data_IF_555639858037
#
_entry.id   IF_555639858037
#
_cell.length_a   1.000
_cell.length_b   1.000
_cell.length_c   1.000
_cell.angle_alpha   90.00
_cell.angle_beta   90.00
_cell.angle_gamma   90.00
#
_symmetry.space_group_name_H-M   'P 1'
#
loop_
_entity.id
_entity.type
_entity.pdbx_description
1 polymer ?
#
# COMPACT_ATOMS: atom_id res chain seq x y z
N UNK A 1 -92.53 -2.07 -39.28
CA UNK A 1 -92.13 -2.84 -40.54
C UNK A 1 -91.36 -3.39 -40.36
N UNK A 2 -92.19 -4.65 -40.84
CA UNK A 2 -91.76 -6.18 -40.14
C UNK A 2 -90.89 -6.42 -41.60
N UNK A 3 -89.73 -6.94 -41.43
CA UNK A 3 -89.07 -8.05 -42.33
C UNK A 3 -88.34 -9.13 -41.99
N UNK A 4 -88.89 -10.43 -42.36
CA UNK A 4 -88.49 -11.92 -42.25
C UNK A 4 -87.34 -12.25 -42.63
N UNK A 5 -86.85 -13.25 -42.81
CA UNK A 5 -86.07 -14.80 -43.25
C UNK A 5 -84.30 -14.33 -42.30
N UNK A 6 -83.92 -16.05 -42.30
CA UNK A 6 -84.37 -17.35 -42.47
C UNK A 6 -83.37 -17.99 -41.66
N UNK A 7 -83.78 -19.19 -41.19
CA UNK A 7 -83.00 -19.99 -40.76
C UNK A 7 -81.92 -20.33 -41.48
N UNK A 8 -80.48 -20.76 -41.17
CA UNK A 8 -79.76 -22.28 -41.58
C UNK A 8 -78.71 -22.79 -40.25
N UNK A 9 -78.92 -23.39 -39.54
CA UNK A 9 -78.20 -24.42 -38.31
C UNK A 9 -76.57 -24.67 -39.62
N UNK A 10 -75.73 -24.60 -39.18
CA UNK A 10 -74.06 -25.40 -39.48
C UNK A 10 -73.35 -25.70 -38.78
N UNK A 11 -73.32 -27.05 -38.33
CA UNK A 11 -72.54 -27.20 -37.03
C UNK A 11 -70.82 -27.64 -37.63
N UNK A 12 -69.67 -27.18 -37.56
CA UNK A 12 -68.67 -27.86 -37.78
C UNK A 12 -68.05 -27.91 -36.35
N UNK A 13 -67.96 -29.55 -36.44
CA UNK A 13 -66.74 -30.06 -35.27
C UNK A 13 -65.40 -29.57 -35.21
N UNK A 14 -64.78 -28.53 -34.80
CA UNK A 14 -63.51 -28.72 -34.39
C UNK A 14 -62.92 -29.31 -33.23
N UNK A 15 -62.20 -30.46 -33.80
CA UNK A 15 -61.23 -31.24 -32.75
C UNK A 15 -60.26 -30.06 -32.18
N UNK A 16 -60.03 -30.84 -30.91
CA UNK A 16 -59.11 -30.35 -29.92
C UNK A 16 -58.10 -30.93 -30.38
N UNK A 17 -56.65 -30.27 -31.42
CA UNK A 17 -55.43 -30.35 -30.84
C UNK A 17 -54.71 -29.59 -29.81
N UNK A 18 -54.42 -30.35 -28.80
CA UNK A 18 -54.14 -30.28 -27.38
C UNK A 18 -52.41 -29.67 -27.80
N UNK A 19 -52.14 -28.73 -28.44
CA UNK A 19 -50.68 -28.43 -28.56
C UNK A 19 -50.07 -28.45 -27.13
N UNK A 20 -49.04 -29.74 -26.38
CA UNK A 20 -48.97 -29.64 -25.54
C UNK A 20 -47.28 -28.88 -26.11
N UNK A 21 -47.04 -27.93 -25.56
CA UNK A 21 -45.99 -26.86 -25.74
C UNK A 21 -45.55 -27.43 -24.04
N UNK A 22 -44.53 -27.91 -24.14
CA UNK A 22 -44.11 -28.40 -23.25
C UNK A 22 -42.77 -27.54 -22.73
N UNK A 23 -43.42 -26.70 -21.55
CA UNK A 23 -42.26 -25.52 -20.86
C UNK A 23 -41.48 -26.38 -20.30
N UNK A 24 -40.15 -26.67 -20.91
CA UNK A 24 -38.93 -26.77 -20.56
C UNK A 24 -38.18 -25.76 -19.39
N UNK A 25 -39.27 -26.02 -17.68
CA UNK A 25 -37.96 -25.28 -16.99
C UNK A 25 -37.02 -25.15 -16.53
N UNK A 26 -36.27 -23.91 -17.38
CA UNK A 26 -34.70 -24.27 -16.52
C UNK A 26 -35.00 -23.91 -14.99
N UNK A 27 -34.69 -25.30 -14.80
CA UNK A 27 -34.32 -25.80 -13.28
C UNK A 27 -33.65 -24.21 -12.82
N UNK A 28 -34.00 -23.11 -11.80
CA UNK A 28 -33.05 -22.44 -11.38
C UNK A 28 -32.50 -23.03 -10.22
N UNK A 29 -31.30 -23.18 -9.96
CA UNK A 29 -29.93 -23.50 -9.43
C UNK A 29 -31.05 -22.78 -7.57
N UNK A 30 -31.37 -23.94 -6.93
CA UNK A 30 -32.08 -22.93 -5.86
C UNK A 30 -31.36 -22.02 -4.96
N UNK A 31 -31.68 -20.96 -4.60
CA UNK A 31 -30.79 -20.00 -4.22
C UNK A 31 -30.60 -20.44 -2.73
N UNK A 32 -29.40 -20.17 -2.65
CA UNK A 32 -28.76 -20.89 -0.63
C UNK A 32 -29.43 -19.46 0.09
N UNK A 33 -30.29 -19.79 1.49
CA UNK A 33 -30.78 -18.80 1.68
C UNK A 33 -30.05 -17.87 3.05
N UNK A 34 -30.08 -16.68 2.71
CA UNK A 34 -28.97 -15.91 3.85
C UNK A 34 -29.20 -16.32 5.53
N UNK A 35 -27.86 -16.09 5.91
CA UNK A 35 -27.58 -16.34 7.20
C UNK A 35 -28.31 -17.77 7.45
N UNK A 36 -28.39 -18.39 8.64
CA UNK A 36 -28.27 -19.47 9.66
C UNK A 36 -28.96 -20.59 9.13
N UNK A 37 -30.19 -20.24 8.29
CA UNK A 37 -30.94 -21.20 7.67
C UNK A 37 -30.20 -21.62 6.44
N UNK A 38 -29.71 -21.26 5.86
CA UNK A 38 -28.49 -21.68 4.37
C UNK A 38 -27.30 -21.96 5.53
N UNK A 39 -26.62 -21.73 6.08
CA UNK A 39 -25.80 -22.34 6.80
C UNK A 39 -26.24 -23.98 7.44
N UNK A 40 -27.23 -23.90 8.11
CA UNK A 40 -27.64 -25.46 8.45
C UNK A 40 -28.16 -26.36 7.21
N UNK A 41 -28.49 -25.80 6.05
CA UNK A 41 -29.39 -26.69 4.98
C UNK A 41 -28.32 -26.72 3.59
N UNK A 42 -26.80 -26.10 3.63
CA UNK A 42 -26.39 -26.39 2.67
C UNK A 42 -25.10 -26.32 2.93
N UNK A 43 -24.77 -25.15 4.08
CA UNK A 43 -23.14 -24.91 4.02
C UNK A 43 -22.56 -26.15 4.78
N UNK A 44 -23.35 -25.94 6.20
CA UNK A 44 -22.89 -27.30 7.18
C UNK A 44 -22.91 -28.80 6.14
N UNK A 45 -23.54 -29.31 5.47
CA UNK A 45 -23.41 -30.68 4.93
C UNK A 45 -22.71 -30.75 3.77
N UNK A 46 -21.98 -29.30 3.14
CA UNK A 46 -21.15 -29.41 2.70
C UNK A 46 -19.81 -29.48 2.86
N UNK A 47 -19.58 -28.78 3.96
CA UNK A 47 -18.29 -29.17 4.96
C UNK A 47 -18.15 -29.88 5.51
N UNK A 48 -19.14 -30.82 5.63
CA UNK A 48 -19.16 -32.30 5.92
C UNK A 48 -18.79 -33.32 5.31
N UNK A 49 -19.26 -32.49 4.28
CA UNK A 49 -19.01 -33.69 2.62
C UNK A 49 -17.23 -33.90 2.89
N UNK A 50 -16.91 -32.53 2.37
CA UNK A 50 -15.71 -32.56 1.75
C UNK A 50 -14.07 -31.60 2.49
N UNK A 51 -14.50 -31.40 3.62
CA UNK A 51 -14.24 -30.54 4.72
C UNK A 51 -13.59 -30.97 6.02
N UNK A 52 -14.41 -31.70 6.81
CA UNK A 52 -14.72 -32.16 8.19
C UNK A 52 -13.65 -33.12 7.95
N UNK A 53 -13.15 -34.18 6.84
CA UNK A 53 -12.17 -34.82 7.32
C UNK A 53 -10.97 -34.70 7.76
N UNK A 54 -10.48 -33.46 7.32
CA UNK A 54 -8.82 -32.87 7.45
C UNK A 54 -9.20 -31.54 8.53
N UNK A 55 -10.29 -31.34 8.54
CA UNK A 55 -10.57 -29.71 9.42
C UNK A 55 -11.57 -30.24 10.53
N UNK A 56 -11.68 -31.28 11.04
CA UNK A 56 -12.69 -31.79 11.82
C UNK A 56 -12.31 -31.74 13.80
N UNK A 57 -12.76 -32.22 14.35
CA UNK A 57 -12.58 -32.60 15.59
C UNK A 57 -11.02 -33.42 15.88
N UNK A 58 -11.07 -34.08 15.27
CA UNK A 58 -9.68 -35.14 14.88
C UNK A 58 -8.80 -34.75 13.76
N UNK A 59 -8.77 -34.17 13.33
CA UNK A 59 -7.92 -33.65 12.70
C UNK A 59 -7.79 -31.99 12.47
N UNK A 60 -7.12 -31.19 12.39
CA UNK A 60 -6.76 -29.53 12.23
C UNK A 60 -5.54 -29.54 11.22
N UNK A 61 -6.00 -29.38 10.10
CA UNK A 61 -4.60 -29.13 9.44
C UNK A 61 -4.84 -28.03 9.18
N UNK A 62 -3.81 -27.59 8.50
CA UNK A 62 -3.24 -25.93 8.83
C UNK A 62 -3.83 -25.46 9.87
N UNK A 63 -4.08 -25.68 11.23
CA UNK A 63 -4.84 -24.99 11.99
C UNK A 63 -6.12 -24.69 12.52
N UNK A 64 -7.04 -25.35 11.59
CA UNK A 64 -8.41 -24.66 11.08
C UNK A 64 -9.32 -25.90 11.18
N UNK A 65 -10.19 -25.24 11.81
CA UNK A 65 -11.91 -26.39 12.17
C UNK A 65 -12.98 -26.16 12.35
N UNK A 66 -13.38 -26.43 10.96
CA UNK A 66 -15.33 -26.40 10.32
C UNK A 66 -16.32 -26.92 11.24
N UNK A 67 -16.42 -27.47 12.32
CA UNK A 67 -16.64 -28.61 13.04
C UNK A 67 -17.41 -27.10 13.89
N UNK A 68 -16.87 -26.34 14.33
CA UNK A 68 -17.11 -25.45 15.78
C UNK A 68 -18.16 -23.82 14.83
N UNK A 69 -18.19 -23.69 13.68
CA UNK A 69 -18.83 -22.60 12.86
C UNK A 69 -20.10 -23.14 13.57
N UNK A 70 -20.66 -21.63 14.13
CA UNK A 70 -22.31 -21.37 14.45
C UNK A 70 -23.30 -20.73 12.61
N UNK A 71 -22.21 -20.51 12.16
CA UNK A 71 -23.07 -19.92 10.52
C UNK A 71 -23.71 -18.44 10.40
N UNK A 72 -23.34 -17.92 11.85
CA UNK A 72 -23.99 -16.53 11.75
C UNK A 72 -22.75 -15.57 11.20
N UNK A 73 -22.50 -15.08 9.79
CA UNK A 73 -21.35 -14.23 9.78
C UNK A 73 -22.10 -13.09 9.64
N UNK A 74 -23.50 -12.40 9.91
CA UNK A 74 -23.71 -11.44 10.20
C UNK A 74 -23.85 -10.90 11.63
N UNK A 75 -23.86 -11.57 12.48
CA UNK A 75 -22.76 -11.13 13.66
C UNK A 75 -21.58 -10.70 14.21
N UNK A 76 -20.35 -11.11 12.62
CA UNK A 76 -19.50 -10.62 12.68
C UNK A 76 -18.29 -11.53 13.49
N UNK A 77 -18.84 -12.54 13.90
CA UNK A 77 -18.00 -13.89 14.64
C UNK A 77 -17.29 -14.56 13.45
N UNK A 78 -15.98 -15.18 14.10
CA UNK A 78 -14.81 -15.89 13.46
C UNK A 78 -15.14 -15.43 11.88
N UNK A 79 -15.31 -13.87 11.90
CA UNK A 79 -14.77 -13.29 10.27
C UNK A 79 -13.23 -13.75 9.35
N UNK A 80 -12.31 -13.47 10.00
CA UNK A 80 -11.09 -14.16 10.04
C UNK A 80 -10.77 -15.12 9.81
N UNK A 81 -11.45 -15.95 10.16
CA UNK A 81 -11.33 -18.04 9.47
C UNK A 81 -12.42 -17.94 8.62
N UNK A 82 -13.64 -17.29 8.15
CA UNK A 82 -14.42 -16.97 7.38
C UNK A 82 -13.92 -16.65 5.76
N UNK A 83 -12.93 -15.78 6.22
CA UNK A 83 -12.32 -15.22 5.04
C UNK A 83 -11.18 -16.48 4.30
N UNK A 84 -10.46 -17.10 5.08
CA UNK A 84 -9.45 -18.19 4.93
C UNK A 84 -10.33 -19.01 4.50
N UNK A 85 -11.62 -19.52 4.30
CA UNK A 85 -12.41 -20.40 3.65
C UNK A 85 -13.06 -20.14 2.53
N UNK A 86 -13.33 -18.50 2.46
CA UNK A 86 -13.51 -18.03 1.33
C UNK A 86 -12.40 -17.99 0.46
N UNK A 87 -11.05 -17.65 0.92
CA UNK A 87 -10.14 -17.76 -0.09
C UNK A 87 -9.32 -18.74 -0.72
N UNK A 88 -9.36 -19.83 0.31
CA UNK A 88 -9.66 -21.53 -0.20
C UNK A 88 -10.17 -22.15 -1.22
N UNK A 89 -11.56 -21.79 -1.05
CA UNK A 89 -13.00 -22.25 -1.92
C UNK A 89 -12.30 -21.59 -3.23
N UNK A 90 -12.38 -20.22 -3.19
CA UNK A 90 -12.07 -19.31 -4.30
C UNK A 90 -10.96 -19.97 -5.32
N UNK A 91 -9.78 -20.03 -4.54
CA UNK A 91 -8.42 -20.09 -5.21
C UNK A 91 -8.77 -21.78 -5.77
N UNK A 92 -9.99 -22.51 -5.49
CA UNK A 92 -10.35 -23.85 -5.50
C UNK A 92 -8.88 -25.30 -4.80
N UNK A 93 -8.39 -24.67 -3.36
CA UNK A 93 -7.03 -24.58 -3.11
C UNK A 93 -7.21 -26.03 -1.67
N UNK A 94 -8.94 -26.19 -1.58
CA UNK A 94 -9.43 -27.04 -0.85
C UNK A 94 -10.29 -27.40 -1.39
N UNK A 95 -11.50 -28.83 -1.31
CA UNK A 95 -10.21 -30.17 -1.02
C UNK A 95 -9.04 -30.31 -1.63
N UNK A 96 -7.92 -30.91 -0.89
CA UNK A 96 -6.84 -30.72 -1.92
C UNK A 96 -6.92 -31.74 -2.98
N UNK A 97 -6.48 -31.62 -4.47
CA UNK A 97 -6.22 -32.51 -5.61
C UNK A 97 -6.28 -33.91 -5.18
N UNK A 98 -5.64 -34.26 -4.11
CA UNK A 98 -5.59 -36.21 -4.28
C UNK A 98 -6.86 -36.53 -3.45
N UNK A 99 -7.79 -35.65 -3.16
CA UNK A 99 -8.77 -36.41 -2.57
C UNK A 99 -9.97 -36.79 -3.63
N UNK A 100 -10.22 -37.65 -3.95
CA UNK A 100 -11.46 -37.92 -4.33
C UNK A 100 -12.68 -37.49 -4.53
N UNK A 101 -12.85 -36.97 -3.06
CA UNK A 101 -14.53 -36.10 -3.29
C UNK A 101 -13.98 -34.77 -3.05
N UNK A 102 -14.43 -34.08 -4.76
CA UNK A 102 -13.99 -33.00 -5.20
C UNK A 102 -15.88 -32.14 -5.31
N UNK A 103 -16.53 -31.30 -4.78
CA UNK A 103 -16.84 -30.45 -5.06
C UNK A 103 -17.05 -30.05 -6.72
N UNK A 104 -18.54 -30.10 -6.96
CA UNK A 104 -19.00 -29.28 -8.43
C UNK A 104 -18.48 -27.95 -7.94
N UNK A 105 -18.45 -27.73 -9.55
CA UNK A 105 -17.65 -25.81 -9.83
C UNK A 105 -19.21 -25.33 -9.00
N UNK A 106 -20.34 -25.74 -9.92
CA UNK A 106 -21.59 -25.17 -9.69
C UNK A 106 -22.05 -25.29 -7.89
N UNK A 107 -21.48 -26.42 -7.20
CA UNK A 107 -21.68 -26.41 -5.47
C UNK A 107 -20.59 -25.33 -4.57
N UNK A 108 -19.61 -25.18 -5.68
CA UNK A 108 -18.22 -24.48 -4.80
C UNK A 108 -18.70 -23.02 -5.47
N UNK A 109 -19.09 -22.62 -6.34
CA UNK A 109 -19.92 -21.30 -6.75
C UNK A 109 -21.04 -20.79 -5.54
N UNK A 110 -21.80 -21.76 -5.27
CA UNK A 110 -23.07 -21.34 -4.89
C UNK A 110 -22.25 -20.95 -3.42
N UNK A 111 -21.41 -22.01 -2.74
CA UNK A 111 -21.15 -21.99 -1.48
C UNK A 111 -20.68 -20.47 -1.13
N UNK A 112 -19.61 -20.14 -2.26
CA UNK A 112 -18.73 -19.08 -2.13
C UNK A 112 -19.48 -17.99 -2.36
N UNK A 113 -20.24 -17.57 -3.10
CA UNK A 113 -21.53 -16.65 -3.33
C UNK A 113 -22.21 -16.42 -1.24
N UNK A 114 -22.67 -17.36 -0.82
CA UNK A 114 -23.23 -17.57 0.49
C UNK A 114 -22.20 -16.95 1.53
N UNK A 115 -21.27 -16.89 1.01
CA UNK A 115 -20.03 -16.29 2.47
C UNK A 115 -20.06 -15.28 1.81
N UNK A 116 -19.53 -14.79 0.71
CA UNK A 116 -19.22 -13.34 0.51
C UNK A 116 -20.58 -12.46 0.43
N UNK A 117 -21.80 -13.07 0.26
CA UNK A 117 -22.94 -12.18 0.73
C UNK A 117 -23.17 -12.15 2.30
N UNK A 118 -22.70 -12.84 3.28
CA UNK A 118 -22.73 -12.55 4.63
C UNK A 118 -21.69 -11.66 5.10
N UNK A 119 -20.49 -11.84 4.67
CA UNK A 119 -19.70 -11.06 4.83
C UNK A 119 -19.85 -9.61 4.29
N UNK A 120 -20.26 -9.76 2.91
CA UNK A 120 -20.89 -7.99 2.41
C UNK A 120 -21.94 -7.07 3.44
N UNK A 121 -23.13 -8.13 3.93
CA UNK A 121 -23.75 -8.24 4.16
C UNK A 121 -23.35 -7.54 6.17
N UNK A 122 -22.42 -8.11 6.96
CA UNK A 122 -22.03 -7.75 7.79
C UNK A 122 -21.36 -6.27 8.14
N UNK A 123 -20.67 -5.83 6.95
CA UNK A 123 -19.77 -4.90 6.39
C UNK A 123 -20.75 -3.66 6.58
N UNK A 124 -21.93 -3.74 5.53
CA UNK A 124 -23.30 -3.31 5.85
C UNK A 124 -23.84 -2.72 6.85
N UNK A 125 -23.86 -3.32 7.56
CA UNK A 125 -24.73 -3.38 8.67
C UNK A 125 -23.64 -2.60 9.80
N UNK A 126 -22.23 -2.87 9.94
CA UNK A 126 -21.28 -2.26 10.38
C UNK A 126 -21.26 -0.66 9.91
N UNK A 127 -20.95 -0.28 8.78
CA UNK A 127 -20.83 1.12 8.28
C UNK A 127 -22.18 1.57 8.66
N UNK A 128 -23.39 0.79 8.87
CA UNK A 128 -24.13 1.95 9.21
C UNK A 128 -24.73 2.53 10.84
N UNK A 129 -23.44 1.49 11.49
CA UNK A 129 -23.57 2.01 12.69
C UNK A 129 -22.45 2.50 13.14
N UNK A 130 -21.54 3.07 12.46
CA UNK A 130 -20.15 3.79 12.76
C UNK A 130 -20.50 5.22 12.08
N UNK A 131 -21.83 5.74 12.42
CA UNK A 131 -21.73 7.43 12.02
C UNK A 131 -21.49 8.48 13.13
N UNK A 132 -20.56 7.72 14.21
CA UNK A 132 -19.99 8.12 15.41
C UNK A 132 -18.97 9.28 14.79
N UNK A 133 -18.65 10.77 14.57
CA UNK A 133 -17.76 11.12 13.95
C UNK A 133 -16.13 10.87 13.29
N UNK A 134 -16.36 11.83 11.87
CA UNK A 134 -15.41 11.42 11.09
C UNK A 134 -14.22 12.04 11.19
N UNK A 135 -14.18 13.11 12.18
CA UNK A 135 -12.94 13.65 12.34
C UNK A 135 -11.74 12.74 12.97
N UNK A 136 -10.64 12.64 12.18
CA UNK A 136 -9.72 11.96 11.83
C UNK A 136 -8.32 12.44 12.44
N UNK A 137 -7.32 12.26 12.48
CA UNK A 137 -5.98 12.85 12.27
C UNK A 137 -5.61 12.07 11.17
N UNK A 138 -4.51 12.94 10.75
CA UNK A 138 -3.93 12.79 9.39
C UNK A 138 -2.94 11.43 9.37
N UNK A 139 -2.72 10.83 8.50
CA UNK A 139 -1.98 9.91 8.73
C UNK A 139 -0.49 10.32 8.32
N UNK A 140 0.36 9.77 9.19
CA UNK A 140 1.88 9.95 9.01
C UNK A 140 2.50 10.57 7.73
N UNK A 141 2.24 9.23 6.95
CA UNK A 141 2.65 9.88 5.27
C UNK A 141 1.52 11.35 4.76
N UNK A 142 0.18 11.70 5.31
CA UNK A 142 -0.32 12.44 5.11
C UNK A 142 -0.27 13.92 5.34
N UNK A 143 0.33 13.86 6.93
CA UNK A 143 1.23 14.48 7.55
C UNK A 143 2.71 15.06 7.47
N UNK A 144 3.35 14.39 6.62
CA UNK A 144 4.88 14.39 6.15
C UNK A 144 4.32 15.21 4.98
N UNK A 145 3.78 14.99 4.10
CA UNK A 145 3.44 15.49 2.74
C UNK A 145 2.66 17.11 2.95
N UNK A 146 1.37 16.64 3.78
CA UNK A 146 1.35 18.58 4.12
C UNK A 146 2.20 19.24 4.77
N UNK A 147 3.10 18.88 5.36
CA UNK A 147 4.39 19.55 5.99
C UNK A 147 5.54 20.23 5.06
N UNK A 148 5.22 18.91 4.28
CA UNK A 148 6.26 19.57 2.61
C UNK A 148 5.88 20.76 2.27
N UNK A 149 4.40 20.08 1.87
CA UNK A 149 3.77 21.43 0.72
C UNK A 149 3.86 22.66 1.54
N UNK A 150 3.69 22.96 2.78
CA UNK A 150 3.59 24.01 3.66
C UNK A 150 4.61 24.84 3.63
N UNK A 151 5.78 23.83 3.63
CA UNK A 151 7.03 24.29 4.15
C UNK A 151 8.02 24.74 2.89
N UNK A 152 7.78 24.35 1.73
CA UNK A 152 8.77 24.18 0.96
C UNK A 152 9.69 23.05 0.37
N UNK A 153 10.01 22.60 1.50
CA UNK A 153 10.81 21.77 1.33
C UNK A 153 11.10 20.27 2.25
N UNK A 154 11.57 19.03 1.83
CA UNK A 154 10.78 17.93 2.63
C UNK A 154 12.30 17.96 4.16
N UNK A 155 10.86 16.90 4.92
CA UNK A 155 11.83 16.77 6.53
C UNK A 155 10.92 15.30 6.61
N UNK A 156 11.87 14.50 6.94
CA UNK A 156 11.66 13.06 7.71
C UNK A 156 10.73 13.30 8.76
N UNK A 157 9.48 13.62 9.09
CA UNK A 157 8.97 13.60 10.10
C UNK A 157 8.32 12.50 10.24
N UNK A 158 7.50 11.73 9.58
CA UNK A 158 6.83 10.55 9.52
C UNK A 158 7.94 9.19 10.65
N UNK A 159 8.72 9.38 10.45
CA UNK A 159 10.32 8.49 11.16
C UNK A 159 9.74 8.44 12.69
N UNK A 160 8.67 9.24 13.38
CA UNK A 160 8.90 9.69 14.45
C UNK A 160 8.13 10.17 15.20
N UNK A 161 6.81 9.37 14.26
CA UNK A 161 5.48 9.51 14.53
C UNK A 161 4.94 8.02 15.07
N UNK A 162 3.94 7.76 15.89
CA UNK A 162 3.25 6.53 16.06
C UNK A 162 2.76 5.83 14.82
N UNK A 163 2.87 4.46 14.50
CA UNK A 163 3.13 3.92 13.53
C UNK A 163 1.21 4.01 13.68
N UNK A 164 0.75 4.23 11.93
CA UNK A 164 -0.69 4.36 11.99
C UNK A 164 -1.36 2.64 11.89
N UNK A 165 -2.58 2.76 12.57
CA UNK A 165 -3.13 1.51 12.73
C UNK A 165 -3.59 0.85 11.38
N UNK A 166 -3.12 -0.22 11.68
CA UNK A 166 -3.60 -1.47 10.50
C UNK A 166 -4.44 -2.52 10.59
N UNK A 167 -5.41 -2.83 9.92
CA UNK A 167 -6.63 -3.61 10.07
C UNK A 167 -7.11 -4.60 8.49
N UNK A 168 -7.02 -5.39 9.11
CA UNK A 168 -7.99 -6.19 7.75
C UNK A 168 -8.78 -5.50 7.29
N UNK A 169 -9.29 -5.63 6.30
CA UNK A 169 -10.12 -4.85 5.41
C UNK A 169 -10.63 -3.74 5.96
N UNK A 170 -9.44 -2.97 5.99
CA UNK A 170 -9.82 -1.34 6.54
C UNK A 170 -8.25 -0.73 5.60
N UNK A 171 -8.95 0.38 5.16
CA UNK A 171 -8.03 1.34 4.79
C UNK A 171 -7.34 2.16 5.84
N UNK A 172 -5.59 2.56 6.31
CA UNK A 172 -4.91 3.04 6.99
C UNK A 172 -5.25 4.44 6.93
N UNK A 173 -6.18 4.74 6.89
CA UNK A 173 -7.14 6.23 7.06
C UNK A 173 -8.58 5.72 7.79
N UNK A 174 -8.99 5.13 8.15
CA UNK A 174 -10.17 4.85 8.89
C UNK A 174 -10.22 5.81 9.66
N UNK A 175 -11.54 6.26 10.01
CA UNK A 175 -11.13 7.26 10.79
C UNK A 175 -11.44 6.97 12.81
N UNK A 176 -12.41 5.72 12.93
CA UNK A 176 -12.34 5.07 13.93
C UNK A 176 -11.16 4.79 14.60
N UNK A 177 -10.08 4.22 13.79
CA UNK A 177 -8.75 4.09 14.37
C UNK A 177 -7.83 5.26 14.78
N UNK A 178 -7.98 6.41 13.70
CA UNK A 178 -7.16 7.83 13.43
C UNK A 178 -7.65 8.47 14.75
N UNK A 179 -7.57 8.48 16.02
CA UNK A 179 -7.74 8.92 16.94
C UNK A 179 -6.32 9.56 17.34
N UNK A 180 -6.13 10.58 18.01
CA UNK A 180 -5.11 11.16 18.18
C UNK A 180 -4.82 10.91 19.82
N UNK A 181 -4.11 10.03 20.22
CA UNK A 181 -3.12 9.10 21.20
C UNK A 181 -2.85 10.74 22.55
N UNK A 182 -2.25 10.57 23.60
CA UNK A 182 -0.97 11.05 23.93
C UNK A 182 -0.02 11.56 22.81
N UNK A 183 0.92 10.19 23.18
CA UNK A 183 1.90 10.25 22.47
C UNK A 183 2.35 10.76 21.45
N UNK A 184 1.28 10.71 20.38
CA UNK A 184 0.86 11.49 19.36
C UNK A 184 1.10 12.85 19.21
N UNK A 185 0.38 13.28 20.36
CA UNK A 185 0.32 14.74 20.44
C UNK A 185 2.01 15.40 20.72
N UNK A 186 2.63 14.91 21.69
CA UNK A 186 4.04 15.04 21.93
C UNK A 186 4.58 14.92 20.79
N UNK A 187 4.87 13.88 19.89
CA UNK A 187 5.30 13.43 18.91
C UNK A 187 5.12 14.42 17.37
N UNK A 188 3.14 15.36 17.33
CA UNK A 188 3.35 16.15 16.66
C UNK A 188 3.67 17.56 17.33
N UNK A 189 4.03 17.74 18.51
CA UNK A 189 4.78 19.22 19.07
C UNK A 189 6.46 19.19 18.80
N UNK A 190 6.79 17.64 18.80
CA UNK A 190 8.02 17.82 18.83
C UNK A 190 8.45 17.88 17.00
N UNK A 191 7.60 17.29 16.21
CA UNK A 191 7.59 17.25 14.53
C UNK A 191 7.73 18.96 14.10
N UNK A 192 6.47 19.46 15.08
CA UNK A 192 5.63 21.28 14.28
C UNK A 192 7.60 21.70 15.07
N UNK A 193 8.16 21.43 15.88
CA UNK A 193 8.89 22.60 16.52
C UNK A 193 10.70 22.20 15.52
N UNK A 194 10.31 20.84 15.38
CA UNK A 194 12.01 20.77 14.01
C UNK A 194 11.75 21.12 12.55
N UNK A 195 10.24 21.28 12.53
CA UNK A 195 9.80 21.95 11.34
C UNK A 195 9.76 23.21 10.84
N UNK A 196 9.47 24.08 12.47
CA UNK A 196 9.79 25.60 12.41
C UNK A 196 10.77 25.98 12.38
N UNK A 197 11.51 25.15 13.43
CA UNK A 197 12.97 25.82 13.48
C UNK A 197 14.14 25.25 11.73
N UNK A 198 13.40 24.29 11.10
CA UNK A 198 13.98 24.18 9.37
C UNK A 198 13.52 25.39 9.29
N UNK A 199 12.42 25.81 9.17
CA UNK A 199 11.85 27.16 8.10
C UNK A 199 12.28 28.57 8.66
N UNK A 200 11.73 28.14 10.32
CA UNK A 200 12.18 30.26 10.37
C UNK A 200 13.98 30.25 10.58
N UNK A 201 14.88 30.81 9.45
CA UNK A 201 15.84 31.09 9.71
C UNK A 201 16.13 32.36 10.21
N UNK A 202 16.91 32.98 11.34
CA UNK A 202 17.35 34.29 11.94
C UNK A 202 18.46 34.60 10.91
N UNK A 203 18.15 35.12 10.31
CA UNK A 203 19.05 35.84 8.88
C UNK A 203 20.06 36.92 9.25
N UNK A 204 20.47 35.81 11.16
CA UNK A 204 21.81 36.55 11.65
C UNK A 204 22.88 36.85 10.90
N UNK A 205 23.94 37.71 10.34
CA UNK A 205 25.14 37.43 9.37
C UNK A 205 25.40 36.02 9.62
N UNK A 206 25.93 35.48 8.19
CA UNK A 206 25.93 34.25 8.11
C UNK A 206 27.78 34.15 8.28
N UNK A 207 27.67 32.97 8.61
CA UNK A 207 29.26 32.81 8.97
C UNK A 207 29.68 32.75 7.56
N UNK A 208 31.31 33.46 7.83
CA UNK A 208 31.96 33.35 6.72
C UNK A 208 33.19 32.46 6.65
N UNK A 209 32.74 31.25 6.09
CA UNK A 209 33.55 30.16 6.13
C UNK A 209 34.61 30.88 5.42
N UNK A 210 36.15 30.61 5.59
CA UNK A 210 37.40 30.65 5.02
C UNK A 210 38.26 29.38 4.74
N UNK A 211 38.73 29.17 3.51
CA UNK A 211 39.74 28.34 3.57
C UNK A 211 41.08 28.67 2.74
N UNK A 212 42.11 28.85 3.00
CA UNK A 212 43.14 29.30 2.11
C UNK A 212 44.30 28.35 1.70
N UNK A 213 44.93 27.55 0.85
CA UNK A 213 45.78 26.74 0.91
C UNK A 213 46.82 27.15 -0.30
N UNK A 214 48.11 27.12 0.17
CA UNK A 214 49.02 27.20 -1.18
C UNK A 214 49.75 25.95 -1.16
N UNK A 215 49.42 25.86 -2.81
CA UNK A 215 49.94 24.40 -3.70
C UNK A 215 50.72 24.72 -4.31
N UNK A 216 52.15 23.82 -3.90
CA UNK A 216 53.44 23.87 -4.68
C UNK A 216 53.45 22.51 -5.80
N UNK A 217 53.76 22.75 -6.90
CA UNK A 217 53.71 21.31 -7.96
C UNK A 217 54.68 20.94 -7.43
N UNK A 218 54.77 19.40 -7.23
CA UNK A 218 56.07 18.54 -7.20
C UNK A 218 56.64 18.21 -8.62
N UNK A 219 57.91 17.54 -9.09
CA UNK A 219 58.28 16.81 -9.95
C UNK A 219 56.90 16.41 -10.79
N UNK A 220 57.17 16.57 -11.97
CA UNK A 220 55.57 15.32 -12.44
C UNK A 220 55.76 14.37 -12.81
N UNK A 221 55.08 13.63 -13.02
CA UNK A 221 54.94 12.38 -12.57
C UNK A 221 54.48 11.56 -14.21
N UNK A 222 54.43 10.36 -14.50
CA UNK A 222 54.59 9.46 -15.54
C UNK A 222 52.83 10.13 -16.32
N UNK A 223 51.53 10.98 -15.78
CA UNK A 223 50.55 11.21 -15.92
C UNK A 223 50.80 12.68 -16.33
N UNK A 224 51.95 13.21 -16.25
CA UNK A 224 51.88 14.92 -15.74
C UNK A 224 52.03 15.35 -14.36
N UNK A 225 51.75 16.68 -14.31
CA UNK A 225 51.35 17.08 -13.24
C UNK A 225 50.39 17.41 -12.83
N UNK A 226 50.36 17.31 -11.11
CA UNK A 226 49.17 17.03 -10.69
C UNK A 226 48.25 18.04 -9.96
N UNK A 227 46.95 18.02 -10.48
CA UNK A 227 45.67 18.60 -10.71
C UNK A 227 45.39 18.96 -8.79
N UNK A 228 45.00 20.63 -8.91
CA UNK A 228 44.91 20.95 -7.51
C UNK A 228 43.85 20.66 -7.65
N UNK A 229 43.05 20.11 -6.50
CA UNK A 229 41.14 19.95 -6.03
C UNK A 229 41.36 20.49 -4.81
N UNK A 230 39.67 20.96 -4.95
CA UNK A 230 39.16 21.80 -3.17
C UNK A 230 38.19 21.17 -2.88
N UNK A 231 38.16 20.33 -2.05
CA UNK A 231 37.78 19.30 -1.54
C UNK A 231 36.51 19.53 -0.52
N UNK A 232 35.41 18.81 -0.10
CA UNK A 232 34.58 18.78 0.88
C UNK A 232 35.23 17.72 2.12
N UNK A 233 35.71 16.55 1.72
CA UNK A 233 36.27 15.65 2.11
C UNK A 233 37.53 15.47 2.01
N UNK A 234 38.49 15.30 3.14
CA UNK A 234 39.77 14.14 3.12
C UNK A 234 39.75 13.15 3.56
N UNK A 235 39.88 12.43 2.51
CA UNK A 235 39.72 10.75 2.83
C UNK A 235 41.23 10.09 2.61
N UNK A 236 41.50 8.90 3.10
CA UNK A 236 42.72 7.74 2.75
C UNK A 236 42.78 7.78 1.12
N UNK A 237 43.56 8.78 0.48
CA UNK A 237 43.96 8.18 -0.45
C UNK A 237 43.16 9.99 -1.83
N UNK A 238 43.24 10.82 -1.77
CA UNK A 238 43.03 11.91 -2.01
C UNK A 238 44.56 12.95 -1.42
N UNK A 239 45.37 12.19 -0.98
CA UNK A 239 46.82 12.58 -0.95
C UNK A 239 47.11 14.29 -0.86
N UNK A 240 48.10 14.38 -0.99
CA UNK A 240 48.55 16.22 -0.70
C UNK A 240 48.04 17.11 -1.79
N UNK A 241 47.12 16.87 -2.62
CA UNK A 241 46.67 17.03 -4.09
C UNK A 241 45.25 17.88 -3.80
N UNK A 242 44.99 18.16 -2.18
CA UNK A 242 43.46 19.13 -2.50
C UNK A 242 43.70 20.07 -1.20
N UNK A 243 42.68 21.01 -1.29
CA UNK A 243 42.40 22.08 -0.38
C UNK A 243 40.82 21.45 0.47
N UNK A 244 41.56 20.66 1.56
CA UNK A 244 40.58 20.29 2.50
C UNK A 244 39.43 21.76 3.26
N UNK A 245 38.12 21.65 3.14
CA UNK A 245 37.52 22.71 3.66
C UNK A 245 37.39 22.33 5.33
N UNK A 246 37.70 23.34 6.16
CA UNK A 246 37.54 23.01 7.37
C UNK A 246 35.94 22.83 8.38
N UNK A 247 35.35 23.78 7.25
CA UNK A 247 34.15 24.08 8.10
C UNK A 247 33.56 24.78 6.57
N UNK A 248 32.37 24.45 6.37
CA UNK A 248 31.54 24.35 5.24
C UNK A 248 29.92 24.54 5.59
N UNK A 249 28.39 25.33 5.35
CA UNK A 249 27.61 25.64 5.65
C UNK A 249 27.02 24.05 5.26
N UNK A 250 25.84 22.87 5.64
CA UNK A 250 25.59 21.93 5.39
C UNK A 250 24.01 21.81 5.04
N UNK A 251 23.92 22.96 5.43
CA UNK A 251 21.93 23.37 4.72
C UNK A 251 22.12 25.09 4.46
N UNK A 252 21.05 25.46 3.42
CA UNK A 252 20.58 26.87 3.03
C UNK A 252 21.24 27.33 1.60
N UNK A 253 21.06 28.48 1.60
CA UNK A 253 21.63 29.27 0.49
C UNK A 253 22.91 30.00 0.52
N UNK A 254 23.99 29.46 -0.32
CA UNK A 254 25.21 29.61 0.09
C UNK A 254 26.00 30.28 -0.99
N UNK A 255 26.69 31.33 -0.69
CA UNK A 255 27.78 32.21 -1.80
C UNK A 255 29.28 31.66 -1.84
N UNK A 256 29.35 30.95 -2.68
CA UNK A 256 31.19 30.63 -2.81
C UNK A 256 32.00 31.63 -3.73
N UNK A 257 32.79 32.07 -3.01
CA UNK A 257 34.10 32.85 -3.72
C UNK A 257 35.10 32.56 -3.44
N UNK A 258 35.96 32.39 -5.28
CA UNK A 258 37.08 32.08 -5.42
C UNK A 258 37.77 32.78 -5.68
N UNK A 259 39.13 32.87 -4.69
CA UNK A 259 40.29 33.40 -5.34
C UNK A 259 41.26 33.16 -5.64
N UNK A 260 41.67 32.87 -6.96
CA UNK A 260 43.49 32.14 -7.19
C UNK A 260 44.59 32.82 -7.82
N UNK A 261 45.46 32.44 -7.34
CA UNK A 261 46.09 32.98 -7.93
C UNK A 261 47.82 32.06 -8.59
N UNK A 262 48.44 32.31 -9.23
CA UNK A 262 49.41 31.69 -9.46
C UNK A 262 50.73 32.47 -10.12
N UNK A 263 52.36 31.69 -10.03
CA UNK A 263 53.22 31.78 -10.68
C UNK A 263 53.43 31.53 -11.92
N UNK A 264 53.38 32.36 -12.61
CA UNK A 264 53.42 31.90 -14.46
C UNK A 264 54.92 31.81 -15.19
N UNK A 265 55.31 30.83 -16.19
CA UNK A 265 56.56 30.67 -16.48
C UNK A 265 56.55 32.50 -17.68
N UNK A 266 57.62 32.47 -18.24
CA UNK A 266 57.78 33.93 -19.01
C UNK A 266 57.83 33.91 -19.82
N UNK A 267 56.11 34.48 -20.46
CA UNK A 267 55.97 34.59 -21.51
C UNK A 267 53.74 34.36 -21.62
N UNK A 268 53.61 34.33 -20.38
CA UNK A 268 52.33 34.00 -19.93
C UNK A 268 51.86 34.56 -19.41
N UNK A 269 50.76 35.35 -19.10
CA UNK A 269 50.22 36.32 -18.72
C UNK A 269 48.85 35.62 -17.47
N UNK A 270 47.70 34.65 -18.34
CA UNK A 270 46.78 34.53 -17.59
C UNK A 270 46.97 32.58 -17.81
N UNK A 271 45.94 32.13 -17.09
CA UNK A 271 45.84 30.73 -17.07
C UNK A 271 44.38 30.27 -16.83
N UNK A 272 43.43 29.59 -17.96
CA UNK A 272 42.20 29.08 -17.56
C UNK A 272 41.98 28.76 -16.47
N UNK A 273 40.94 29.41 -15.45
CA UNK A 273 40.50 28.76 -14.14
C UNK A 273 39.25 27.84 -14.84
N UNK A 274 39.11 26.28 -14.49
CA UNK A 274 38.10 25.41 -14.77
C UNK A 274 37.81 24.85 -13.07
N UNK A 275 36.36 25.70 -13.13
CA UNK A 275 35.51 25.15 -11.85
C UNK A 275 34.60 24.03 -12.18
N UNK A 276 34.95 22.97 -11.68
CA UNK A 276 34.01 21.78 -11.50
C UNK A 276 33.40 21.90 -10.31
N UNK A 277 31.83 21.82 -10.22
CA UNK A 277 31.10 21.97 -8.83
C UNK A 277 30.20 20.79 -9.20
N UNK A 278 30.74 19.55 -8.18
CA UNK A 278 30.14 18.10 -8.62
C UNK A 278 30.70 17.44 -9.20
N UNK A 279 30.96 15.70 -8.59
CA UNK A 279 30.65 14.56 -9.38
C UNK A 279 29.92 14.06 -8.72
N UNK A 280 29.04 13.24 -9.46
CA UNK A 280 28.18 12.03 -8.98
C UNK A 280 28.17 11.83 -7.23
N UNK A 281 27.15 11.79 -6.58
CA UNK A 281 27.21 11.26 -5.26
C UNK A 281 27.06 9.55 -5.51
N UNK A 282 28.90 9.07 -5.76
CA UNK A 282 28.94 7.48 -5.24
C UNK A 282 29.24 7.63 -3.59
N UNK A 283 27.77 7.24 -3.37
CA UNK A 283 27.99 6.60 -1.76
C UNK A 283 28.53 5.23 -2.29
N UNK A 284 29.77 5.31 -2.80
CA UNK A 284 30.44 4.41 -1.97
C UNK A 284 32.30 3.83 -3.19
N UNK A 285 32.97 4.60 -1.94
CA UNK A 285 34.59 4.17 -2.15
C UNK A 285 34.88 3.35 -0.68
N UNK A 286 34.21 2.62 0.13
CA UNK A 286 34.54 2.36 0.91
C UNK A 286 33.60 0.91 1.74
N UNK A 287 33.21 0.30 0.88
CA UNK A 287 32.03 -1.28 1.42
C UNK A 287 32.53 -2.13 0.39
N UNK A 288 33.40 -2.50 0.51
CA UNK A 288 34.24 -3.83 0.34
C UNK A 288 33.48 -5.15 0.31
N UNK A 289 32.56 -5.60 -0.01
CA UNK A 289 32.17 -6.57 0.79
C UNK A 289 30.21 -6.83 0.28
N UNK A 290 30.30 -7.23 -0.68
CA UNK A 290 28.68 -8.35 -1.40
C UNK A 290 28.51 -9.24 -0.57
N UNK A 291 27.66 -9.46 0.84
CA UNK A 291 27.10 -10.89 1.20
C UNK A 291 25.81 -10.60 1.49
#
# INVERSE_FOLDING_TARGET
MNLHLLLTRIVPVVTWAAVCVALAGKASAAEIPSGKSGFESHIKPFFKTYCVKCHGPKKSKGKITLHSLDGDLTAGQELVRWELILDALEHQDMPPEEEENQPSAADRAAIVKWIESGLRDYVKKASKVAVATTTRRLTNFEYQNTMRDLLGFELELAKNLPVDPEKPYHFNNTAEFMMVGPDQLVRYKEAARKAMASAIVDPGKPEVHRASAKWQHGKPDKNGLSQAEIGVYQGPGVGRKTVGLKSWPKTGEFRIRVKASGNFPPGFKEVPLRLVMGTSLRHDSGSGGFQ
#
